data_IF_261751492212
#
_entry.id   IF_261751492212
#
_cell.length_a   1.000
_cell.length_b   1.000
_cell.length_c   1.000
_cell.angle_alpha   90.00
_cell.angle_beta   90.00
_cell.angle_gamma   90.00
#
_symmetry.space_group_name_H-M   'P 1'
#
loop_
_entity.id
_entity.type
_entity.pdbx_description
1 polymer ?
#
# COMPACT_ATOMS: atom_id res chain seq x y z
N UNK A 1 3.26 19.28 20.24
CA UNK A 1 2.69 18.32 19.41
C UNK A 1 3.41 18.15 18.10
N UNK A 2 2.67 16.70 17.89
CA UNK A 2 3.14 16.06 16.36
C UNK A 2 1.94 15.92 15.40
N UNK A 3 1.98 16.59 14.54
CA UNK A 3 0.44 15.87 13.50
C UNK A 3 1.00 15.32 12.62
N UNK A 4 0.14 14.47 11.95
CA UNK A 4 0.18 13.72 10.83
C UNK A 4 -1.45 13.65 10.52
N UNK A 5 -1.47 14.64 9.26
CA UNK A 5 -2.64 15.03 8.24
C UNK A 5 -2.57 13.99 6.84
N UNK A 6 -3.65 13.61 6.51
CA UNK A 6 -3.58 12.69 5.44
C UNK A 6 -4.32 13.91 4.56
N UNK A 7 -4.16 13.66 3.46
CA UNK A 7 -5.51 14.23 2.11
C UNK A 7 -6.37 13.33 1.57
N UNK A 8 -7.62 13.80 1.40
CA UNK A 8 -8.55 12.40 0.82
C UNK A 8 -7.62 12.07 -0.60
N UNK A 9 -8.58 10.82 -0.96
CA UNK A 9 -8.20 10.11 -2.24
C UNK A 9 -7.93 11.09 -3.62
N UNK A 10 -9.32 11.67 -3.21
CA UNK A 10 -9.69 12.81 -5.15
C UNK A 10 -8.64 13.80 -4.80
N UNK A 11 -8.29 14.43 -3.59
CA UNK A 11 -7.05 15.38 -3.90
C UNK A 11 -5.48 15.04 -4.07
N UNK A 12 -5.65 13.87 -3.81
CA UNK A 12 -3.88 13.02 -3.89
C UNK A 12 -3.97 13.01 -5.44
N UNK A 13 -5.39 12.62 -5.76
CA UNK A 13 -4.65 11.60 -7.33
C UNK A 13 -5.20 13.12 -8.44
N UNK A 14 -5.48 14.35 -8.02
CA UNK A 14 -5.77 15.46 -8.42
C UNK A 14 -4.18 16.10 -8.63
N UNK A 15 -3.56 16.16 -7.36
CA UNK A 15 -2.40 16.74 -7.36
C UNK A 15 -1.17 15.58 -7.38
N UNK A 16 -1.13 14.78 -7.75
CA UNK A 16 -0.65 13.48 -7.81
C UNK A 16 1.22 13.91 -8.25
N UNK A 17 0.91 15.04 -9.06
CA UNK A 17 2.58 15.31 -9.79
C UNK A 17 3.15 16.47 -9.52
N UNK A 18 2.47 17.17 -7.83
CA UNK A 18 3.06 18.18 -7.04
C UNK A 18 4.59 17.54 -6.39
N UNK A 19 5.82 18.25 -6.54
CA UNK A 19 6.19 18.06 -5.94
C UNK A 19 5.93 18.03 -4.32
N UNK A 20 6.60 17.62 -2.99
CA UNK A 20 6.73 17.56 -1.61
C UNK A 20 5.78 19.22 -0.91
N UNK A 21 7.14 20.26 -1.40
CA UNK A 21 6.87 21.23 -0.61
C UNK A 21 5.22 21.81 -1.38
N UNK A 22 5.36 21.86 -2.41
CA UNK A 22 3.91 22.23 -3.08
C UNK A 22 3.02 21.77 -2.66
N UNK A 23 2.73 20.32 -2.27
CA UNK A 23 1.73 19.96 -1.76
C UNK A 23 1.67 19.61 -0.23
N UNK A 24 2.58 20.23 0.48
CA UNK A 24 2.20 20.73 1.56
C UNK A 24 1.85 21.89 2.21
N UNK A 25 2.38 23.29 1.35
CA UNK A 25 2.07 24.17 1.25
C UNK A 25 0.07 24.08 0.94
N UNK A 26 -0.37 23.67 -0.32
CA UNK A 26 -1.64 23.75 -0.12
C UNK A 26 -2.65 22.71 0.74
N UNK A 27 -1.85 21.78 1.56
CA UNK A 27 -2.40 20.91 2.55
C UNK A 27 -2.44 22.13 4.21
N UNK A 28 -1.27 22.88 4.07
CA UNK A 28 -1.38 23.86 5.33
C UNK A 28 -2.47 25.15 5.20
N UNK A 29 -2.55 25.70 4.21
CA UNK A 29 -3.51 26.52 3.66
C UNK A 29 -4.82 25.80 3.85
N UNK A 30 -5.34 24.40 3.84
CA UNK A 30 -6.77 24.09 4.11
C UNK A 30 -6.61 23.39 5.22
N UNK A 31 -5.44 23.44 6.18
CA UNK A 31 -5.61 23.15 7.30
C UNK A 31 -6.56 23.55 8.63
N UNK A 32 -6.52 25.14 8.84
CA UNK A 32 -7.13 25.45 9.58
C UNK A 32 -8.33 25.55 9.27
N UNK A 33 -9.08 25.69 7.92
CA UNK A 33 -10.70 25.99 7.70
C UNK A 33 -10.74 24.22 7.84
N UNK A 34 -10.39 22.94 7.82
CA UNK A 34 -10.84 21.87 8.47
C UNK A 34 -10.97 21.97 9.78
N UNK A 35 -10.08 22.38 10.84
CA UNK A 35 -9.62 22.79 11.85
C UNK A 35 -10.80 23.53 12.68
N UNK A 36 -11.31 24.30 11.91
CA UNK A 36 -12.04 25.69 12.45
C UNK A 36 -11.32 26.92 13.08
N UNK A 37 -9.78 26.64 12.72
CA UNK A 37 -9.08 27.59 13.86
C UNK A 37 -7.52 27.75 13.23
N UNK A 38 -7.00 28.74 13.42
CA UNK A 38 -5.51 28.95 12.93
C UNK A 38 -4.69 28.03 13.40
N UNK A 39 -3.61 27.56 12.95
CA UNK A 39 -2.63 26.79 13.21
C UNK A 39 -1.10 27.60 13.95
N UNK A 40 -1.46 26.91 15.46
CA UNK A 40 0.33 27.73 15.72
C UNK A 40 1.12 27.79 15.09
N UNK A 41 2.40 28.33 15.45
CA UNK A 41 4.03 28.55 14.82
C UNK A 41 4.25 26.57 14.41
N UNK A 42 4.61 26.59 13.24
CA UNK A 42 4.96 25.84 12.71
C UNK A 42 6.50 25.66 12.88
N UNK A 43 6.37 24.46 13.82
CA UNK A 43 8.46 24.28 13.97
C UNK A 43 8.99 23.60 12.64
N UNK A 44 8.26 22.50 12.34
CA UNK A 44 8.59 21.54 11.28
C UNK A 44 7.51 21.30 10.24
N UNK A 45 7.95 20.71 8.93
CA UNK A 45 6.94 20.32 8.13
C UNK A 45 7.50 19.46 6.96
N UNK A 46 6.95 17.91 6.59
CA UNK A 46 7.32 17.25 6.55
C UNK A 46 6.28 16.97 5.37
N UNK A 47 6.38 16.48 4.14
CA UNK A 47 5.22 15.80 3.01
C UNK A 47 5.99 14.72 2.56
N UNK A 48 5.15 13.72 2.33
CA UNK A 48 5.65 12.59 1.59
C UNK A 48 4.44 12.24 1.03
N UNK A 49 4.66 11.82 -0.45
CA UNK A 49 3.47 11.36 -1.53
C UNK A 49 3.66 9.68 -2.20
N UNK A 50 2.60 9.13 -1.67
CA UNK A 50 2.16 7.81 -2.26
C UNK A 50 1.55 7.49 -3.24
N UNK A 51 2.14 7.35 -4.34
CA UNK A 51 1.13 7.02 -5.66
C UNK A 51 1.05 5.81 -5.58
N UNK A 52 1.22 4.54 -4.67
CA UNK A 52 0.39 3.13 -4.76
C UNK A 52 0.00 3.32 -3.52
N UNK A 53 -0.35 4.66 -2.25
CA UNK A 53 -0.94 4.19 -1.07
C UNK A 53 -1.70 2.92 -0.78
N UNK A 54 -2.77 2.97 -1.86
CA UNK A 54 -4.10 2.07 -1.81
C UNK A 54 -4.67 1.85 -3.07
N UNK A 55 -4.70 0.36 -2.77
CA UNK A 55 -5.80 -0.64 -4.09
C UNK A 55 -7.00 0.20 -4.32
N UNK A 56 -7.45 0.40 -5.14
CA UNK A 56 -8.51 0.93 -5.99
C UNK A 56 -9.65 -0.53 -6.56
N UNK A 57 -8.81 -1.47 -7.43
CA UNK A 57 -9.42 -2.51 -7.45
C UNK A 57 -8.50 -3.62 -6.87
N UNK A 58 -9.08 -4.46 -6.02
CA UNK A 58 -8.37 -5.56 -5.52
C UNK A 58 -8.30 -6.70 -6.73
N UNK A 59 -7.67 -7.49 -7.05
CA UNK A 59 -6.97 -8.82 -7.59
C UNK A 59 -8.00 -9.61 -7.74
N UNK A 60 -8.48 -10.09 -6.25
CA UNK A 60 -9.82 -10.92 -5.94
C UNK A 60 -9.45 -12.29 -5.71
N UNK A 61 -8.30 -12.44 -6.11
CA UNK A 61 -6.80 -13.68 -5.59
C UNK A 61 -5.76 -13.17 -4.65
N UNK A 62 -5.28 -14.45 -3.47
CA UNK A 62 -4.15 -14.18 -2.63
C UNK A 62 -3.49 -13.90 -3.49
N UNK A 63 -2.63 -14.32 -4.52
CA UNK A 63 -1.54 -13.58 -4.91
C UNK A 63 -1.66 -14.67 -6.28
N UNK A 64 -0.60 -14.07 -7.37
CA UNK A 64 -0.61 -14.64 -8.47
C UNK A 64 1.03 -15.59 -8.54
N UNK A 65 0.77 -15.98 -9.69
CA UNK A 65 1.86 -17.72 -9.17
C UNK A 65 2.02 -17.76 -11.17
N UNK A 66 3.39 -18.10 -11.52
CA UNK A 66 4.01 -18.37 -12.77
C UNK A 66 3.39 -20.31 -12.90
N UNK A 67 2.91 -20.64 -14.36
CA UNK A 67 2.38 -21.75 -14.41
C UNK A 67 3.99 -22.72 -13.84
N UNK A 68 5.02 -22.86 -13.50
CA UNK A 68 5.91 -23.68 -13.08
C UNK A 68 6.05 -23.68 -11.42
N UNK A 69 5.40 -22.82 -10.76
CA UNK A 69 5.61 -22.40 -9.34
C UNK A 69 6.86 -22.00 -9.10
N UNK A 70 8.05 -21.19 -9.48
CA UNK A 70 8.66 -20.88 -9.06
C UNK A 70 8.83 -19.38 -8.52
N UNK A 71 7.87 -18.58 -8.96
CA UNK A 71 8.01 -17.26 -8.74
C UNK A 71 5.91 -16.86 -8.13
N UNK A 72 6.14 -16.12 -7.26
CA UNK A 72 4.66 -15.53 -6.86
C UNK A 72 4.90 -14.42 -6.14
N UNK A 73 3.86 -13.74 -6.49
CA UNK A 73 3.71 -12.34 -6.21
C UNK A 73 2.17 -11.80 -5.30
N UNK A 74 2.85 -11.39 -4.57
CA UNK A 74 1.77 -10.78 -3.74
C UNK A 74 1.35 -9.40 -3.16
N UNK A 75 0.58 -9.34 -2.16
CA UNK A 75 0.76 -7.95 -1.30
C UNK A 75 -0.62 -7.98 -1.15
N UNK A 76 -0.98 -6.03 -0.51
CA UNK A 76 -1.96 -5.76 -0.12
C UNK A 76 -3.42 -5.88 -1.14
N UNK A 77 -2.71 -5.46 -2.09
CA UNK A 77 -3.56 -5.39 -3.42
C UNK A 77 -4.51 -6.72 -4.32
N UNK A 78 -4.13 -7.82 -3.59
CA UNK A 78 -4.62 -8.77 -3.70
C UNK A 78 -5.51 -9.24 -3.45
N UNK A 79 -6.05 -9.17 -2.05
CA UNK A 79 -7.48 -9.07 -1.58
C UNK A 79 -7.71 -8.04 -0.90
N UNK A 80 -7.21 -6.95 -0.94
CA UNK A 80 -7.89 -5.51 -0.41
C UNK A 80 -7.24 -4.64 -0.40
N UNK A 81 -6.82 -3.26 0.90
CA UNK A 81 -6.12 -2.07 0.58
C UNK A 81 -5.99 -1.79 2.35
N UNK A 82 -5.47 -2.91 3.09
CA UNK A 82 -4.98 -3.20 4.42
C UNK A 82 -4.00 -3.95 4.70
N UNK A 83 -3.25 -3.66 6.02
CA UNK A 83 -2.65 -4.59 6.51
C UNK A 83 -2.55 -6.03 5.89
N UNK A 84 -3.85 -6.14 6.70
CA UNK A 84 -4.37 -7.89 7.02
C UNK A 84 -4.12 -8.56 5.67
N UNK A 85 -5.31 -7.67 4.54
CA UNK A 85 -4.67 -8.18 3.34
C UNK A 85 -3.24 -8.57 2.62
N UNK A 86 -2.31 -7.61 3.05
CA UNK A 86 -1.10 -7.90 3.04
C UNK A 86 -0.67 -9.32 3.50
N UNK A 87 -0.69 -9.43 4.72
CA UNK A 87 -0.24 -10.42 5.90
C UNK A 87 -1.04 -11.64 5.14
N UNK A 88 -2.57 -11.46 4.73
CA UNK A 88 -2.94 -12.86 4.37
C UNK A 88 -2.20 -13.95 2.85
N UNK A 89 -2.15 -12.48 1.86
CA UNK A 89 -1.56 -12.76 0.39
C UNK A 89 -0.04 -13.23 1.11
N UNK A 90 0.87 -13.02 2.17
CA UNK A 90 1.96 -13.48 2.24
C UNK A 90 1.75 -14.60 2.63
N UNK A 91 1.02 -15.05 3.92
CA UNK A 91 0.51 -16.40 4.40
C UNK A 91 0.34 -17.08 3.07
N UNK A 92 -0.94 -17.26 2.25
CA UNK A 92 -0.87 -17.66 1.09
C UNK A 92 0.21 -18.25 0.64
N UNK A 93 0.98 -17.10 0.17
CA UNK A 93 1.82 -17.47 -0.60
C UNK A 93 3.34 -18.78 -0.46
N UNK A 94 3.18 -18.03 1.73
CA UNK A 94 4.04 -19.69 2.22
C UNK A 94 3.46 -20.62 2.16
N UNK A 95 2.18 -20.94 2.33
CA UNK A 95 1.57 -22.03 2.60
C UNK A 95 1.81 -22.95 0.79
N UNK A 96 1.66 -22.05 -0.31
CA UNK A 96 2.02 -22.70 -1.40
C UNK A 96 3.40 -23.02 -1.56
N UNK A 97 4.33 -22.18 -1.42
CA UNK A 97 5.46 -22.70 -1.45
C UNK A 97 5.88 -24.19 -0.90
N UNK A 98 5.11 -23.75 0.25
CA UNK A 98 5.58 -25.60 1.50
C UNK A 98 5.13 -26.72 1.04
N UNK A 99 3.84 -26.39 0.14
CA UNK A 99 2.92 -27.46 -0.60
C UNK A 99 3.53 -28.00 -1.68
N UNK A 100 3.94 -27.17 -2.47
CA UNK A 100 4.90 -27.19 -3.78
C UNK A 100 6.23 -27.76 -3.37
N UNK A 101 6.63 -27.43 -2.20
CA UNK A 101 8.45 -28.17 -1.95
C UNK A 101 7.73 -30.04 -1.22
N UNK A 102 7.00 -30.37 -0.81
CA UNK A 102 6.52 -31.72 -0.58
C UNK A 102 6.14 -32.21 -1.50
N UNK A 103 6.19 -31.65 -2.96
CA UNK A 103 5.55 -32.20 -4.13
C UNK A 103 6.68 -33.09 -5.26
N UNK A 104 8.17 -32.61 -4.91
CA UNK A 104 9.60 -32.83 -5.41
C UNK A 104 9.91 -34.28 -5.03
N UNK A 105 9.60 -34.74 -3.97
CA UNK A 105 10.44 -36.30 -3.60
C UNK A 105 9.83 -37.19 -4.10
N UNK A 106 9.08 -37.60 -5.08
CA UNK A 106 8.78 -38.91 -5.84
C UNK A 106 8.40 -38.37 -7.16
N UNK A 107 9.59 -39.21 -7.84
CA UNK A 107 9.63 -40.01 -8.56
C UNK A 107 10.68 -40.29 -9.95
N UNK A 108 11.96 -40.79 -9.58
CA UNK A 108 12.85 -41.17 -10.30
C UNK A 108 12.86 -42.83 -10.27
N UNK A 109 11.82 -43.65 -10.68
CA UNK A 109 11.77 -44.72 -10.90
C UNK A 109 11.56 -44.75 -12.39
N UNK A 110 12.69 -45.34 -13.09
CA UNK A 110 12.92 -46.38 -14.36
C UNK A 110 13.88 -47.38 -13.84
#
# INVERSE_FOLDING_TARGET
DCWVVHASPAWSTRHLELDREQAAALMLEMLPRALGRPLPQIAQCHAHRWRYARTAAPLGAPFIANDEHTLFVGGDWCMGARVEAAFESGAAIAAAVAGAVDGTHGAAAV
#
